data_IF_248373775527
#
_entry.id   IF_248373775527
#
_cell.length_a   1.000
_cell.length_b   1.000
_cell.length_c   1.000
_cell.angle_alpha   90.00
_cell.angle_beta   90.00
_cell.angle_gamma   90.00
#
_symmetry.space_group_name_H-M   'P 1'
#
loop_
_entity.id
_entity.type
_entity.pdbx_description
1 polymer ?
#
# COMPACT_ATOMS: atom_id res chain seq x y z
N UNK A 1 -5.31 -33.67 30.71
CA UNK A 1 -7.11 -33.50 31.38
C UNK A 1 -7.19 -31.59 31.62
N UNK A 2 -6.26 -30.81 31.33
CA UNK A 2 -6.83 -29.58 31.50
C UNK A 2 -7.60 -29.06 30.53
N UNK A 3 -6.97 -29.30 29.05
CA UNK A 3 -7.55 -29.35 27.28
C UNK A 3 -8.51 -29.46 27.65
N UNK A 4 -8.41 -31.25 27.53
CA UNK A 4 -10.00 -31.62 27.79
C UNK A 4 -11.26 -30.85 28.45
N UNK A 5 -10.78 -30.52 29.26
CA UNK A 5 -11.90 -29.62 30.42
C UNK A 5 -11.93 -28.39 29.40
N UNK A 6 -11.55 -27.77 28.60
CA UNK A 6 -11.39 -26.69 28.16
C UNK A 6 -12.41 -26.84 26.87
N UNK A 7 -11.81 -28.02 26.39
CA UNK A 7 -12.92 -28.33 24.58
C UNK A 7 -14.01 -28.66 25.39
N UNK A 8 -14.64 -29.12 26.53
CA UNK A 8 -15.49 -29.32 26.92
C UNK A 8 -16.47 -27.87 27.46
N UNK A 9 -15.69 -27.54 27.85
CA UNK A 9 -16.44 -26.18 28.28
C UNK A 9 -16.76 -25.18 27.22
N UNK A 10 -15.42 -24.94 26.12
CA UNK A 10 -16.19 -24.39 24.95
C UNK A 10 -16.82 -25.15 24.11
N UNK A 11 -17.35 -26.16 24.35
CA UNK A 11 -18.62 -26.94 23.75
C UNK A 11 -19.49 -26.61 24.11
N UNK A 12 -20.36 -26.91 25.36
CA UNK A 12 -20.80 -26.22 26.42
C UNK A 12 -21.64 -24.63 26.20
N UNK A 13 -20.21 -23.89 26.35
CA UNK A 13 -20.63 -22.29 25.95
C UNK A 13 -21.23 -22.00 24.77
N UNK A 14 -20.54 -22.45 23.42
CA UNK A 14 -21.04 -22.83 22.07
C UNK A 14 -22.29 -23.17 22.17
N UNK A 15 -22.47 -24.30 22.06
CA UNK A 15 -23.92 -24.84 22.10
C UNK A 15 -25.41 -24.20 22.97
N UNK A 16 -24.76 -23.03 24.13
CA UNK A 16 -25.65 -22.58 24.81
C UNK A 16 -25.55 -20.53 24.50
N UNK A 17 -24.74 -20.33 23.40
CA UNK A 17 -24.61 -19.02 22.74
C UNK A 17 -25.05 -19.54 21.13
N UNK A 18 -25.54 -20.50 20.86
CA UNK A 18 -25.80 -21.14 19.33
C UNK A 18 -27.47 -21.22 19.61
N UNK A 19 -27.83 -20.70 20.81
CA UNK A 19 -29.30 -20.40 20.67
C UNK A 19 -30.09 -18.87 20.79
N UNK A 20 -28.76 -18.18 21.13
CA UNK A 20 -29.20 -16.81 20.72
C UNK A 20 -29.43 -16.59 19.48
N UNK A 21 -30.27 -14.99 19.77
CA UNK A 21 -30.22 -14.35 18.01
C UNK A 21 -28.97 -13.93 18.08
N UNK A 22 -28.16 -14.27 16.40
CA UNK A 22 -27.08 -13.69 16.18
C UNK A 22 -26.87 -12.57 16.13
N UNK A 23 -26.44 -11.30 16.22
CA UNK A 23 -26.17 -10.53 15.56
C UNK A 23 -25.88 -10.65 14.09
N UNK A 24 -26.97 -9.80 13.45
CA UNK A 24 -26.50 -9.55 12.32
C UNK A 24 -25.23 -9.66 11.27
N UNK A 25 -25.29 -10.20 10.24
CA UNK A 25 -23.83 -10.22 9.61
C UNK A 25 -23.52 -9.07 9.07
N UNK A 26 -22.98 -8.30 9.27
CA UNK A 26 -23.08 -7.01 8.25
C UNK A 26 -21.82 -7.61 6.85
N UNK A 27 -22.70 -8.09 6.18
CA UNK A 27 -22.09 -8.57 4.80
C UNK A 27 -21.56 -7.54 3.72
N UNK A 28 -21.20 -6.28 4.17
CA UNK A 28 -21.05 -5.36 3.44
C UNK A 28 -19.69 -5.18 3.21
N UNK A 29 -18.86 -5.37 1.78
CA UNK A 29 -17.92 -5.31 0.97
C UNK A 29 -17.59 -3.18 0.91
N UNK A 30 -16.61 -3.17 1.91
CA UNK A 30 -15.98 -1.58 1.60
C UNK A 30 -14.58 -1.34 1.18
N UNK A 31 -14.76 -0.66 0.11
CA UNK A 31 -13.02 -0.32 -0.88
C UNK A 31 -12.12 0.06 0.27
N UNK A 32 -12.41 1.20 1.23
CA UNK A 32 -11.13 1.57 1.84
C UNK A 32 -10.99 0.09 2.89
N UNK A 33 -11.79 -0.04 3.95
CA UNK A 33 -11.50 -1.24 4.58
C UNK A 33 -10.70 -2.74 3.47
N UNK A 34 -11.05 -2.83 2.36
CA UNK A 34 -10.19 -3.74 1.65
C UNK A 34 -8.91 -3.79 1.15
N UNK A 35 -8.88 -2.44 0.95
CA UNK A 35 -7.44 -1.80 0.78
C UNK A 35 -6.75 -1.68 1.68
N UNK A 36 -6.96 -1.94 3.03
CA UNK A 36 -6.20 -2.18 4.11
C UNK A 36 -5.72 -3.52 4.36
N UNK A 37 -7.00 -4.37 4.40
CA UNK A 37 -6.88 -5.72 4.50
C UNK A 37 -5.90 -6.21 3.26
N UNK A 38 -6.17 -5.51 1.96
CA UNK A 38 -4.94 -6.52 1.30
C UNK A 38 -3.45 -5.69 0.84
N UNK A 39 -3.16 -4.57 1.79
CA UNK A 39 -1.99 -4.42 1.93
C UNK A 39 -1.02 -5.20 3.51
N UNK A 40 -2.34 -5.27 4.17
CA UNK A 40 -2.07 -6.62 5.45
C UNK A 40 -1.71 -8.21 5.07
N UNK A 41 -2.75 -8.39 4.41
CA UNK A 41 -2.30 -9.58 3.57
C UNK A 41 -1.28 -10.28 2.41
N UNK A 42 -0.90 -8.65 1.51
CA UNK A 42 0.03 -8.98 0.97
C UNK A 42 1.03 -8.88 1.61
N UNK A 43 1.75 -8.07 2.73
CA UNK A 43 3.03 -7.91 3.57
C UNK A 43 2.74 -9.03 3.76
N UNK A 44 1.90 -9.89 4.87
CA UNK A 44 1.99 -10.82 5.62
C UNK A 44 2.85 -12.07 4.77
N UNK A 45 1.47 -12.29 3.44
CA UNK A 45 2.42 -13.46 2.26
C UNK A 45 3.94 -13.43 2.14
N UNK A 46 4.42 -12.00 1.56
CA UNK A 46 5.98 -11.82 1.62
C UNK A 46 6.55 -11.99 3.04
N UNK A 47 6.69 -11.85 3.85
CA UNK A 47 7.19 -11.51 5.06
C UNK A 47 7.38 -13.11 5.75
N UNK A 48 6.02 -13.36 5.67
CA UNK A 48 5.89 -15.15 6.46
C UNK A 48 5.70 -16.32 5.79
N UNK A 49 6.44 -16.00 4.32
CA UNK A 49 6.13 -16.26 3.01
C UNK A 49 5.05 -17.69 3.24
N UNK A 50 3.45 -17.03 2.94
CA UNK A 50 2.31 -17.72 2.84
C UNK A 50 1.97 -17.31 1.78
N UNK A 51 2.02 -18.39 0.99
CA UNK A 51 1.30 -18.08 -0.39
C UNK A 51 -0.44 -18.22 -0.27
N UNK A 52 -1.14 -18.67 0.54
CA UNK A 52 -2.42 -18.78 1.10
C UNK A 52 -2.65 -16.74 1.16
N UNK A 53 -1.76 -16.65 1.80
CA UNK A 53 -1.69 -14.84 2.28
C UNK A 53 -1.64 -14.23 0.68
N UNK A 54 -0.81 -14.38 0.20
CA UNK A 54 -0.99 -13.85 -1.50
C UNK A 54 -1.95 -14.23 -2.06
N UNK A 55 -2.41 -15.45 -2.43
CA UNK A 55 -3.94 -15.60 -3.21
C UNK A 55 -4.66 -14.59 -2.41
N UNK A 56 -5.22 -14.63 -0.83
CA UNK A 56 -6.13 -13.85 -0.32
C UNK A 56 -5.50 -12.44 -1.01
N UNK A 57 -4.89 -11.64 -1.02
CA UNK A 57 -4.45 -10.28 -1.45
C UNK A 57 -4.91 -10.27 -3.19
N UNK A 58 -4.83 -11.41 -3.72
CA UNK A 58 -4.63 -11.36 -5.16
C UNK A 58 -6.40 -11.33 -5.60
N UNK A 59 -6.92 -12.33 -5.03
CA UNK A 59 -8.30 -12.51 -4.96
C UNK A 59 -9.08 -11.56 -4.68
N UNK A 60 -9.08 -10.32 -3.17
CA UNK A 60 -9.43 -9.01 -3.06
C UNK A 60 -9.37 -7.95 -3.87
N UNK A 61 -8.29 -7.74 -5.00
CA UNK A 61 -7.69 -6.49 -5.38
C UNK A 61 -8.54 -7.11 -7.15
N UNK A 62 -8.57 -8.15 -7.38
CA UNK A 62 -9.02 -8.98 -8.52
C UNK A 62 -10.71 -8.67 -8.29
N UNK A 63 -11.46 -8.52 -6.72
CA UNK A 63 -12.89 -8.76 -6.90
C UNK A 63 -12.92 -6.95 -6.59
N UNK A 64 -12.24 -6.31 -5.88
CA UNK A 64 -12.39 -4.71 -5.97
C UNK A 64 -11.55 -4.45 -7.88
N UNK A 65 -11.10 -5.27 -8.35
CA UNK A 65 -11.36 -4.27 -9.79
C UNK A 65 -12.21 -4.76 -10.98
N UNK A 66 -12.99 -5.96 -10.66
CA UNK A 66 -14.24 -6.25 -11.18
C UNK A 66 -15.59 -5.60 -10.55
N UNK A 67 -15.81 -5.51 -9.59
CA UNK A 67 -17.10 -5.24 -8.95
C UNK A 67 -17.01 -3.79 -8.62
N UNK A 68 -16.05 -3.34 -7.74
CA UNK A 68 -15.94 -1.99 -7.35
C UNK A 68 -15.22 -1.24 -7.99
N UNK A 69 -14.98 -1.27 -9.34
CA UNK A 69 -14.60 -0.04 -10.23
C UNK A 69 -15.71 0.05 -11.44
N UNK A 70 -16.08 1.57 -11.43
CA UNK A 70 -16.89 1.62 -12.39
C UNK A 70 -16.02 1.69 -13.95
N UNK A 71 -16.71 1.60 -14.96
CA UNK A 71 -16.55 1.38 -16.53
C UNK A 71 -15.29 2.98 -16.36
N UNK A 72 -15.48 4.11 -16.21
CA UNK A 72 -14.63 5.09 -16.34
C UNK A 72 -13.81 5.06 -15.60
N UNK A 73 -13.54 4.18 -14.42
CA UNK A 73 -12.57 4.11 -13.25
C UNK A 73 -12.44 4.64 -11.90
N UNK A 74 -13.27 5.11 -11.50
CA UNK A 74 -14.10 5.90 -10.57
C UNK A 74 -14.01 4.68 -9.63
N UNK A 75 -14.07 4.86 -8.46
CA UNK A 75 -14.40 3.38 -7.16
C UNK A 75 -15.80 3.52 -7.02
N UNK A 76 -16.60 2.70 -6.39
CA UNK A 76 -17.33 2.47 -6.03
C UNK A 76 -16.86 2.50 -4.05
N UNK A 77 -17.98 3.57 -2.85
CA UNK A 77 -17.65 2.95 -1.69
C UNK A 77 -18.26 1.47 -0.84
N UNK A 78 -19.53 1.01 -1.67
CA UNK A 78 -19.89 -0.28 -0.88
C UNK A 78 -20.85 -1.08 -1.85
N UNK A 79 -20.49 -2.18 -1.86
CA UNK A 79 -21.12 -3.21 -2.21
C UNK A 79 -21.71 -4.54 -0.90
N UNK A 80 -22.80 -5.11 -1.51
CA UNK A 80 -22.95 -6.21 -0.61
C UNK A 80 -23.68 -7.00 -1.90
N UNK A 81 -23.70 -8.29 -1.30
CA UNK A 81 -24.02 -9.88 -1.93
C UNK A 81 -25.69 -9.40 -2.36
N UNK A 82 -25.72 -9.84 -3.57
CA UNK A 82 -27.21 -9.70 -3.77
C UNK A 82 -27.52 -8.26 -4.50
N UNK A 83 -27.00 -7.05 -4.41
CA UNK A 83 -27.09 -5.83 -5.24
C UNK A 83 -25.74 -5.00 -5.76
N UNK A 84 -25.88 -4.49 -6.67
CA UNK A 84 -24.90 -3.82 -7.11
C UNK A 84 -24.02 -2.46 -6.38
N UNK A 85 -22.67 -2.33 -6.80
CA UNK A 85 -21.70 -1.76 -6.23
C UNK A 85 -22.13 -0.46 -6.19
N UNK A 86 -22.35 0.52 -5.35
CA UNK A 86 -23.15 1.78 -5.16
C UNK A 86 -22.37 3.09 -4.15
N UNK A 87 -22.49 3.95 -4.64
CA UNK A 87 -21.94 5.17 -3.87
C UNK A 87 -20.92 5.92 -4.49
N UNK A 88 -20.45 6.81 -4.82
CA UNK A 88 -19.21 7.25 -4.98
C UNK A 88 -17.84 7.06 -4.18
N UNK A 89 -17.28 6.78 -4.17
CA UNK A 89 -15.65 6.10 -3.60
C UNK A 89 -15.21 7.60 -3.22
N UNK A 90 -14.86 7.47 -1.59
CA UNK A 90 -14.27 9.22 -1.21
C UNK A 90 -12.43 8.84 -1.18
N UNK A 91 -11.69 9.44 -0.92
CA UNK A 91 -10.36 9.95 -0.71
C UNK A 91 -10.02 8.30 0.08
N UNK A 92 -10.44 7.96 1.08
CA UNK A 92 -9.78 6.84 1.73
C UNK A 92 -10.39 6.13 0.96
N UNK A 93 -11.27 5.48 -0.16
CA UNK A 93 -11.34 4.16 -0.88
C UNK A 93 -10.01 4.26 -2.19
N UNK A 94 -9.74 5.46 -2.58
CA UNK A 94 -8.83 5.22 -3.57
C UNK A 94 -7.23 5.11 -2.94
N UNK A 95 -7.27 5.95 -1.61
CA UNK A 95 -5.70 6.07 -0.70
C UNK A 95 -5.78 4.83 -0.20
N UNK A 96 -6.52 4.18 0.37
CA UNK A 96 -5.96 2.75 0.88
C UNK A 96 -6.03 1.61 -0.18
N UNK A 97 -6.86 1.67 -1.10
CA UNK A 97 -6.61 0.86 -2.20
C UNK A 97 -5.32 0.92 -3.35
N UNK A 98 -4.76 2.40 -3.16
CA UNK A 98 -3.48 2.33 -3.86
C UNK A 98 -2.48 1.93 -2.73
N UNK A 99 -2.19 1.81 -2.15
CA UNK A 99 -1.22 1.81 -0.63
C UNK A 99 -1.41 -0.15 -0.85
N UNK A 100 -2.69 -0.68 -0.74
CA UNK A 100 -2.66 -2.38 -1.06
C UNK A 100 -2.36 -2.48 -1.93
N UNK A 101 -2.55 -1.80 -3.33
CA UNK A 101 -2.38 -2.38 -4.59
C UNK A 101 -0.27 -1.81 -4.71
N UNK A 102 0.17 -1.19 -3.96
CA UNK A 102 1.69 -1.09 -3.88
C UNK A 102 1.99 -1.95 -3.16
N UNK A 103 1.65 -2.57 -2.06
CA UNK A 103 2.15 -3.49 -1.44
C UNK A 103 1.55 -4.96 -2.32
N UNK A 104 0.78 -5.39 -2.97
CA UNK A 104 0.43 -6.45 -3.69
C UNK A 104 1.54 -7.04 -4.78
N UNK A 105 1.92 -5.67 -5.31
CA UNK A 105 3.05 -5.37 -6.07
C UNK A 105 4.52 -5.45 -5.66
N UNK A 106 4.94 -4.96 -4.40
CA UNK A 106 6.13 -5.28 -3.93
C UNK A 106 5.83 -7.47 -3.36
N UNK A 107 4.68 -7.61 -3.72
CA UNK A 107 4.64 -9.15 -3.08
C UNK A 107 4.57 -10.19 -4.52
N UNK A 108 3.78 -9.50 -5.55
CA UNK A 108 3.83 -10.08 -7.00
C UNK A 108 4.74 -9.73 -7.95
N UNK A 109 4.98 -8.46 -7.77
CA UNK A 109 5.92 -7.81 -9.15
C UNK A 109 5.10 -7.84 -10.48
N UNK A 110 3.55 -8.00 -9.98
CA UNK A 110 2.70 -8.24 -11.41
C UNK A 110 2.28 -6.62 -11.59
N UNK A 111 2.81 -6.17 -12.47
CA UNK A 111 2.97 -4.46 -13.21
C UNK A 111 1.53 -4.04 -12.86
N UNK A 112 0.57 -5.34 -13.30
CA UNK A 112 -0.73 -4.74 -13.44
C UNK A 112 -1.22 -3.63 -11.86
N UNK A 113 -0.98 -4.00 -11.06
CA UNK A 113 -1.74 -3.58 -9.72
C UNK A 113 -0.36 -2.44 -9.22
N UNK A 114 0.95 -2.19 -10.10
CA UNK A 114 1.66 -0.58 -9.97
C UNK A 114 0.58 0.27 -10.82
N UNK A 115 0.78 -0.31 -12.48
CA UNK A 115 -0.08 0.94 -13.02
C UNK A 115 -1.34 1.30 -12.33
N UNK A 116 -2.53 0.62 -11.83
CA UNK A 116 -3.40 0.29 -11.60
C UNK A 116 -4.11 1.33 -10.20
N UNK A 117 -2.71 1.34 -9.26
CA UNK A 117 -2.52 1.92 -8.15
C UNK A 117 -1.90 3.68 -8.49
N UNK A 118 -1.12 3.86 -9.49
CA UNK A 118 -0.91 4.86 -10.26
C UNK A 118 -2.17 5.68 -10.67
N UNK A 119 -2.92 5.34 -11.71
CA UNK A 119 -4.07 5.49 -12.12
C UNK A 119 -5.17 6.10 -10.91
N UNK A 120 -5.26 5.50 -9.72
CA UNK A 120 -5.95 5.80 -8.73
C UNK A 120 -5.27 7.18 -7.86
N UNK A 121 -3.55 7.06 -7.63
CA UNK A 121 -3.12 8.42 -7.49
C UNK A 121 -3.33 9.35 -7.98
N UNK A 122 -3.24 9.46 -9.32
CA UNK A 122 -3.68 10.14 -10.63
C UNK A 122 -4.83 10.51 -10.59
N UNK A 123 -6.14 9.95 -9.98
CA UNK A 123 -7.63 10.35 -9.77
C UNK A 123 -7.23 11.18 -8.43
N UNK A 124 -6.63 10.57 -7.14
CA UNK A 124 -7.05 11.58 -5.62
C UNK A 124 -6.34 13.04 -6.32
N UNK A 125 -5.59 13.27 -6.82
CA UNK A 125 -4.77 14.21 -7.51
C UNK A 125 -5.51 15.02 -8.58
N UNK A 126 -6.46 15.00 -9.28
CA UNK A 126 -7.34 15.47 -9.95
C UNK A 126 -8.55 16.05 -9.63
N UNK A 127 -9.17 15.07 -8.75
CA UNK A 127 -11.13 15.32 -8.10
C UNK A 127 -10.85 15.58 -6.75
N UNK A 128 -9.43 15.49 -5.69
CA UNK A 128 -9.59 15.67 -4.49
C UNK A 128 -8.76 16.84 -4.14
N UNK A 129 -7.40 17.12 -4.95
CA UNK A 129 -7.07 18.05 -4.25
C UNK A 129 -7.11 19.14 -4.22
N UNK A 130 -6.86 19.67 -2.76
CA UNK A 130 -7.87 21.37 -2.36
C UNK A 130 -6.20 22.31 -2.98
N UNK A 131 -6.83 23.47 -3.20
CA UNK A 131 -5.62 24.63 -3.85
C UNK A 131 -5.02 24.71 -2.64
N UNK A 132 -5.40 25.10 -1.09
CA UNK A 132 -5.01 25.57 -0.40
C UNK A 132 -4.38 24.53 0.64
N UNK A 133 -3.68 23.45 0.21
CA UNK A 133 -3.05 21.74 0.30
C UNK A 133 -3.56 20.89 1.00
N UNK A 134 -3.21 19.43 1.20
CA UNK A 134 -3.77 18.12 1.37
C UNK A 134 -4.77 17.71 0.29
N UNK A 135 -5.81 16.89 0.92
CA UNK A 135 -6.97 16.33 -0.24
C UNK A 135 -8.44 16.49 0.30
N UNK A 136 -9.64 16.87 -0.09
CA UNK A 136 -10.87 16.58 0.69
C UNK A 136 -11.56 15.15 0.47
N UNK A 137 -12.59 14.77 1.22
CA UNK A 137 -12.74 13.79 1.26
C UNK A 137 -13.71 13.05 0.03
N UNK A 138 -14.16 14.11 -0.13
CA UNK A 138 -15.09 13.88 -1.69
C UNK A 138 -14.76 14.44 -2.92
N UNK A 139 -15.43 13.93 -3.69
CA UNK A 139 -14.61 14.31 -5.13
C UNK A 139 -14.77 15.45 -5.83
N UNK A 140 -14.81 16.23 -6.51
CA UNK A 140 -15.12 17.81 -7.20
C UNK A 140 -16.54 17.53 -7.80
N UNK A 141 -16.81 16.43 -8.71
CA UNK A 141 -18.06 15.73 -9.06
C UNK A 141 -18.95 14.80 -8.42
N UNK A 142 -18.59 14.86 -7.04
CA UNK A 142 -18.88 14.05 -5.83
C UNK A 142 -21.04 15.00 -5.95
N UNK A 143 -21.16 14.39 -4.86
CA UNK A 143 -22.78 15.25 -4.68
C UNK A 143 -22.65 16.70 -4.36
N UNK A 144 -23.05 17.82 -5.36
CA UNK A 144 -22.82 19.36 -4.67
C UNK A 144 -23.26 19.87 -2.97
N UNK A 145 -22.04 19.50 -2.41
CA UNK A 145 -21.75 20.04 -0.83
C UNK A 145 -21.59 21.61 -0.56
N UNK A 146 -21.99 22.17 0.43
CA UNK A 146 -21.89 23.48 0.75
C UNK A 146 -20.39 23.81 1.52
N UNK A 147 -19.85 22.93 1.65
CA UNK A 147 -18.63 22.67 2.16
C UNK A 147 -17.75 21.23 2.10
N UNK A 148 -16.79 21.06 1.67
CA UNK A 148 -16.33 19.60 1.51
C UNK A 148 -14.97 19.29 2.14
N UNK A 149 -15.95 18.40 3.23
CA UNK A 149 -14.90 18.17 4.90
C UNK A 149 -12.84 17.95 4.02
N UNK A 150 -12.43 17.56 5.36
CA UNK A 150 -11.15 16.99 5.02
C UNK A 150 -10.93 16.47 6.00
N UNK A 151 -10.81 15.43 6.58
CA UNK A 151 -10.60 14.33 7.81
C UNK A 151 -8.86 14.26 7.43
N UNK A 152 -8.01 15.12 8.68
CA UNK A 152 -6.67 15.24 8.31
C UNK A 152 -6.41 14.40 9.72
N UNK A 153 -7.29 13.74 10.87
CA UNK A 153 -6.56 13.15 12.11
C UNK A 153 -6.85 11.92 11.66
N UNK A 154 -6.07 10.92 12.20
CA UNK A 154 -6.02 9.23 12.49
C UNK A 154 -6.99 9.23 13.52
N UNK A 155 -7.78 7.88 13.50
CA UNK A 155 -8.52 7.51 14.14
C UNK A 155 -8.68 5.86 14.16
N UNK A 156 -9.31 5.39 14.59
CA UNK A 156 -9.55 4.24 14.72
C UNK A 156 -8.67 3.19 13.03
N UNK A 157 -8.98 4.43 12.16
CA UNK A 157 -7.99 4.00 10.85
C UNK A 157 -7.10 5.30 10.42
N UNK A 158 -6.05 4.97 9.55
CA UNK A 158 -5.78 6.15 9.39
C UNK A 158 -6.45 7.64 8.74
N UNK A 159 -5.97 8.31 8.64
CA UNK A 159 -6.49 9.81 7.64
C UNK A 159 -6.09 9.53 6.37
N UNK A 160 -7.23 9.73 5.48
CA UNK A 160 -7.32 9.38 4.27
C UNK A 160 -5.99 10.26 3.27
N UNK A 161 -6.08 11.63 3.96
CA UNK A 161 -4.95 12.37 3.73
C UNK A 161 -3.52 12.08 4.05
N UNK A 162 -3.20 11.31 5.18
CA UNK A 162 -1.80 11.01 5.92
C UNK A 162 -1.54 10.39 4.48
N UNK A 163 -2.85 9.12 4.53
CA UNK A 163 -2.30 7.91 3.21
C UNK A 163 -2.14 8.28 2.23
N UNK A 164 -2.62 9.22 1.60
CA UNK A 164 -2.73 9.94 0.21
C UNK A 164 -1.18 9.95 0.21
N UNK A 165 -0.83 11.07 1.35
CA UNK A 165 0.81 11.58 1.52
C UNK A 165 1.87 10.63 0.72
N UNK A 166 1.23 9.26 1.96
CA UNK A 166 2.30 8.21 2.13
C UNK A 166 2.15 7.23 0.42
N UNK A 167 0.97 7.27 -0.19
CA UNK A 167 1.15 6.53 -1.56
C UNK A 167 2.04 7.51 -2.51
N UNK A 168 2.05 8.82 -2.64
CA UNK A 168 2.05 9.45 -3.48
C UNK A 168 3.74 9.20 -3.29
N UNK A 169 4.49 9.79 -1.65
CA UNK A 169 5.64 9.83 -1.55
C UNK A 169 6.32 8.26 -2.12
N UNK A 170 5.57 7.15 -2.13
CA UNK A 170 6.42 5.65 -2.34
C UNK A 170 6.32 5.69 -3.77
N UNK A 171 5.41 6.59 -4.67
CA UNK A 171 4.87 6.59 -6.26
C UNK A 171 5.98 7.34 -6.50
N UNK A 172 6.42 8.80 -6.13
CA UNK A 172 7.77 9.56 -6.91
C UNK A 172 8.77 8.55 -6.44
N UNK A 173 9.26 7.69 -6.01
CA UNK A 173 10.08 6.91 -5.67
C UNK A 173 9.98 5.65 -6.83
N UNK A 174 8.94 5.17 -7.58
CA UNK A 174 8.76 4.35 -8.47
C UNK A 174 9.11 4.78 -9.51
N UNK A 175 8.67 6.11 -9.85
CA UNK A 175 7.98 6.86 -10.74
C UNK A 175 9.09 8.09 -11.79
N UNK A 176 9.87 8.23 -10.81
CA UNK A 176 10.93 9.45 -11.12
C UNK A 176 9.94 10.97 -10.83
N UNK A 177 8.53 11.34 -10.29
CA UNK A 177 7.65 12.31 -10.58
C UNK A 177 7.81 12.88 -9.89
N UNK A 178 8.55 13.93 -9.52
CA UNK A 178 8.87 15.07 -8.40
C UNK A 178 7.79 15.33 -8.36
N UNK A 179 6.71 15.67 -8.64
CA UNK A 179 5.58 16.58 -8.51
C UNK A 179 4.50 15.74 -7.65
N UNK A 180 4.70 14.18 -7.23
CA UNK A 180 4.04 13.43 -6.15
C UNK A 180 4.88 13.90 -5.04
N UNK A 181 5.84 13.81 -4.89
CA UNK A 181 7.08 14.06 -3.89
C UNK A 181 6.52 14.97 -3.21
N UNK A 182 6.49 16.59 -3.92
CA UNK A 182 6.25 17.96 -4.02
C UNK A 182 4.81 17.61 -3.22
N UNK A 183 4.14 17.75 -3.70
CA UNK A 183 2.47 17.47 -3.21
C UNK A 183 2.17 16.91 -1.65
N UNK A 184 3.24 15.55 -1.70
CA UNK A 184 3.13 14.90 -0.53
C UNK A 184 3.80 15.52 0.89
N UNK A 185 4.76 16.54 0.76
CA UNK A 185 6.04 17.21 1.39
C UNK A 185 5.00 17.82 1.65
N UNK A 186 3.98 18.71 0.90
CA UNK A 186 3.32 20.39 1.13
C UNK A 186 2.45 19.92 2.37
N UNK A 187 1.76 19.05 2.05
CA UNK A 187 0.67 17.86 2.86
C UNK A 187 1.23 17.90 4.10
N UNK A 188 2.33 17.58 4.14
CA UNK A 188 2.85 17.13 5.79
C UNK A 188 3.21 17.84 6.04
N UNK A 189 4.39 19.22 5.55
CA UNK A 189 4.64 20.38 6.27
C UNK A 189 3.38 21.21 7.15
N UNK A 190 2.40 21.12 6.10
CA UNK A 190 1.45 21.68 6.59
C UNK A 190 0.70 21.30 8.11
N UNK A 191 0.90 19.81 8.35
CA UNK A 191 0.87 19.07 9.46
C UNK A 191 1.46 19.57 10.70
N UNK A 192 2.67 19.87 10.49
CA UNK A 192 3.55 20.26 11.09
C UNK A 192 3.21 20.20 12.83
N UNK A 193 2.50 21.55 13.18
CA UNK A 193 1.83 22.21 14.18
C UNK A 193 1.03 20.96 15.24
N UNK A 194 0.19 20.50 14.04
CA UNK A 194 -0.54 19.36 14.72
C UNK A 194 -0.02 17.85 15.19
N UNK A 195 1.02 17.51 14.32
CA UNK A 195 1.86 16.22 14.59
C UNK A 195 3.05 16.68 16.01
N UNK A 196 3.43 18.14 16.02
CA UNK A 196 4.07 18.28 17.36
C UNK A 196 3.45 18.40 18.13
N UNK A 197 1.99 19.15 18.69
CA UNK A 197 0.90 19.05 19.62
C UNK A 197 0.19 17.57 20.16
N UNK A 198 -0.15 16.98 18.90
CA UNK A 198 -1.32 15.06 19.36
C UNK A 198 -0.28 14.50 18.18
N UNK A 199 0.24 13.93 18.28
CA UNK A 199 1.75 12.85 17.77
C UNK A 199 0.74 11.46 17.58
N UNK A 200 -0.37 11.24 18.67
CA UNK A 200 -0.73 10.00 18.75
C UNK A 200 -2.62 10.03 17.99
N UNK A 201 -2.75 11.20 17.30
CA UNK A 201 -3.99 11.58 16.46
C UNK A 201 -3.36 11.36 15.29
N UNK A 202 -2.11 12.07 14.81
CA UNK A 202 -1.18 12.10 13.85
C UNK A 202 0.01 10.98 13.13
N UNK A 203 -0.15 9.67 13.71
CA UNK A 203 0.91 8.89 13.36
C UNK A 203 0.97 8.51 12.36
N UNK A 204 0.03 8.50 11.08
CA UNK A 204 0.25 7.99 9.53
C UNK A 204 1.55 9.63 9.38
N UNK A 205 0.72 10.80 9.43
CA UNK A 205 1.33 11.84 8.79
C UNK A 205 2.80 12.03 9.29
N UNK A 206 3.25 11.22 10.55
CA UNK A 206 4.44 11.31 11.40
C UNK A 206 5.38 10.25 10.62
N UNK A 207 4.40 9.40 10.18
CA UNK A 207 5.32 7.97 9.08
C UNK A 207 5.92 9.14 8.04
N UNK A 208 4.75 9.69 7.41
CA UNK A 208 4.97 10.54 6.36
C UNK A 208 6.83 11.24 6.15
N UNK A 209 6.33 12.17 7.46
CA UNK A 209 7.66 12.81 7.78
C UNK A 209 9.18 12.27 7.90
N UNK A 210 8.68 10.96 8.75
CA UNK A 210 9.87 10.25 8.95
C UNK A 210 10.31 9.96 7.65
N UNK A 211 9.60 8.91 6.89
CA UNK A 211 9.92 8.65 5.65
C UNK A 211 10.20 9.91 4.91
N UNK A 212 10.19 11.13 4.50
CA UNK A 212 10.75 12.56 3.86
C UNK A 212 12.49 12.56 4.70
N UNK A 213 12.33 12.39 6.13
CA UNK A 213 13.82 12.81 6.52
C UNK A 213 14.43 11.66 6.77
N UNK A 214 14.30 10.68 6.31
CA UNK A 214 15.13 9.15 6.33
C UNK A 214 15.63 9.22 5.02
N UNK A 215 15.94 10.02 4.15
CA UNK A 215 16.37 9.84 3.10
C UNK A 215 15.54 8.50 1.97
N UNK A 216 14.87 7.92 1.78
CA UNK A 216 14.07 6.78 1.46
C UNK A 216 14.96 6.20 0.26
N UNK A 217 15.42 5.12 0.25
CA UNK A 217 15.44 4.06 -0.58
C UNK A 217 14.99 3.56 -1.76
N UNK A 218 15.71 3.64 -3.02
CA UNK A 218 14.78 2.56 -4.24
C UNK A 218 15.42 1.31 -4.38
N UNK A 219 15.33 0.23 -4.45
CA UNK A 219 15.78 -1.12 -4.85
C UNK A 219 14.99 -1.32 -5.94
N UNK A 220 15.84 -1.78 -6.94
CA UNK A 220 15.22 -1.95 -8.41
C UNK A 220 16.09 -3.71 -8.41
N UNK A 221 15.79 -4.56 -8.58
CA UNK A 221 15.96 -6.37 -8.64
C UNK A 221 15.52 -6.59 -10.40
N UNK A 222 17.31 -6.34 -11.08
CA UNK A 222 16.51 -6.59 -13.04
C UNK A 222 16.70 -8.37 -13.13
N UNK A 223 15.48 -9.03 -12.92
CA UNK A 223 15.89 -10.69 -13.19
C UNK A 223 14.46 -11.21 -13.22
N UNK A 224 14.58 -12.13 -13.73
CA UNK A 224 13.02 -13.13 -13.35
C UNK A 224 12.51 -13.57 -12.14
N UNK A 225 11.52 -12.78 -11.47
CA UNK A 225 11.16 -12.88 -10.29
C UNK A 225 10.88 -14.23 -9.60
N UNK A 226 10.80 -14.97 -10.04
CA UNK A 226 10.96 -16.56 -9.90
C UNK A 226 12.11 -17.11 -9.87
N UNK A 227 12.98 -16.73 -10.20
CA UNK A 227 14.26 -17.53 -10.90
C UNK A 227 15.31 -17.11 -9.08
N UNK A 228 16.25 -18.16 -8.90
CA UNK A 228 16.53 -18.70 -7.23
C UNK A 228 17.52 -17.65 -6.74
N UNK A 229 18.46 -17.19 -8.24
CA UNK A 229 19.17 -16.08 -7.88
C UNK A 229 18.46 -14.56 -7.33
N UNK A 230 17.29 -14.15 -8.11
CA UNK A 230 16.21 -12.96 -7.72
C UNK A 230 15.66 -13.06 -6.69
N UNK A 231 15.54 -14.71 -6.24
CA UNK A 231 14.82 -14.95 -4.70
C UNK A 231 15.78 -14.41 -3.84
N UNK A 232 16.93 -15.13 -4.15
CA UNK A 232 17.79 -15.14 -3.26
C UNK A 232 18.35 -13.41 -3.01
N UNK A 233 18.67 -12.39 -3.87
CA UNK A 233 18.39 -11.16 -3.45
C UNK A 233 17.40 -10.75 -3.06
N UNK A 234 16.24 -10.80 -3.26
CA UNK A 234 14.62 -10.23 -2.77
C UNK A 234 14.27 -10.77 -0.98
N UNK A 235 15.08 -11.78 -0.50
CA UNK A 235 15.02 -12.61 0.45
C UNK A 235 15.88 -11.67 1.46
N UNK A 236 17.27 -11.44 1.15
CA UNK A 236 18.12 -10.58 1.42
C UNK A 236 17.52 -9.05 1.78
N UNK A 237 16.46 -8.25 0.91
CA UNK A 237 16.07 -7.28 1.16
C UNK A 237 14.49 -7.26 2.22
N UNK A 238 13.62 -8.49 2.33
CA UNK A 238 12.71 -8.57 3.26
C UNK A 238 13.66 -9.52 4.27
N UNK A 239 14.52 -9.66 4.72
CA UNK A 239 15.04 -10.15 6.14
C UNK A 239 15.10 -9.32 7.07
N UNK A 240 14.85 -7.77 6.87
CA UNK A 240 15.18 -6.57 8.04
C UNK A 240 13.68 -5.39 7.86
N UNK A 241 13.10 -5.36 8.46
CA UNK A 241 12.54 -4.79 8.77
C UNK A 241 13.14 -3.10 8.06
N UNK A 242 12.20 -2.31 6.80
CA UNK A 242 13.04 -1.42 6.43
C UNK A 242 12.06 -0.65 5.48
N UNK A 243 11.22 0.35 6.83
CA UNK A 243 9.86 1.00 6.34
C UNK A 243 10.06 2.20 5.02
N UNK A 244 11.48 2.70 4.91
CA UNK A 244 12.17 4.22 3.79
C UNK A 244 12.31 2.79 2.87
N UNK A 245 11.94 1.89 2.01
CA UNK A 245 12.17 1.18 1.11
C UNK A 245 11.25 0.65 0.25
N UNK A 246 11.37 1.19 -1.04
CA UNK A 246 10.48 0.82 -1.91
C UNK A 246 11.55 -0.22 -3.08
N UNK A 247 10.73 -1.31 -3.45
CA UNK A 247 10.94 -2.45 -3.95
C UNK A 247 10.86 -2.64 -5.27
N UNK A 248 11.46 -2.60 -6.35
CA UNK A 248 11.07 -3.07 -8.07
C UNK A 248 11.44 -3.88 -8.39
N UNK A 249 11.19 -5.15 -8.95
CA UNK A 249 11.52 -6.71 -9.50
C UNK A 249 11.11 -6.82 -10.99
N UNK A 250 11.75 -7.09 -12.26
CA UNK A 250 11.66 -7.54 -13.13
C UNK A 250 12.48 -7.49 -14.03
N UNK A 251 11.94 -7.59 -15.31
CA UNK A 251 13.06 -7.78 -16.60
C UNK A 251 12.46 -6.58 -17.41
N UNK A 252 13.19 -5.93 -17.36
CA UNK A 252 12.91 -4.62 -18.65
C UNK A 252 12.03 -3.39 -17.91
N UNK A 253 11.25 -3.76 -16.74
CA UNK A 253 9.59 -3.38 -16.41
C UNK A 253 9.35 -1.90 -17.21
N UNK A 254 8.55 -2.31 -18.37
CA UNK A 254 7.94 -1.75 -19.14
C UNK A 254 6.94 -0.49 -18.36
N UNK A 255 6.47 -0.80 -17.31
CA UNK A 255 5.29 -0.17 -16.67
C UNK A 255 5.98 0.74 -15.35
N UNK A 256 6.74 0.42 -14.74
CA UNK A 256 7.72 0.79 -13.48
C UNK A 256 8.93 1.06 -14.29
N UNK A 257 8.89 2.67 -14.09
CA UNK A 257 10.13 3.46 -14.45
C UNK A 257 11.10 3.33 -13.75
N UNK A 258 11.03 2.68 -12.45
CA UNK A 258 12.37 2.33 -11.55
C UNK A 258 13.23 0.92 -11.90
N UNK A 259 12.34 0.30 -12.69
CA UNK A 259 13.31 -0.71 -13.74
C UNK A 259 14.30 -0.63 -14.87
N UNK A 260 13.19 1.23 -15.59
CA UNK A 260 13.80 1.37 -16.69
C UNK A 260 15.43 1.34 -16.95
N UNK A 261 15.95 1.05 -17.80
CA UNK A 261 17.47 1.29 -18.21
C UNK A 261 18.24 0.26 -17.06
N UNK A 262 18.04 -0.92 -16.64
CA UNK A 262 18.49 -1.50 -15.46
C UNK A 262 18.72 -2.76 -15.76
N UNK A 263 19.85 -3.21 -16.43
CA UNK A 263 20.28 -4.69 -17.23
C UNK A 263 20.78 -5.97 -16.24
N UNK A 264 20.35 -7.19 -16.14
CA UNK A 264 21.23 -8.43 -15.54
C UNK A 264 22.91 -8.29 -16.07
N UNK A 265 23.76 -8.40 -14.67
CA UNK A 265 24.91 -8.60 -15.14
C UNK A 265 25.93 -9.85 -15.18
N UNK A 266 25.99 -9.84 -16.56
CA UNK A 266 26.67 -11.06 -16.74
C UNK A 266 25.50 -12.41 -16.89
N UNK A 267 24.46 -12.10 -17.50
CA UNK A 267 22.95 -13.13 -17.37
C UNK A 267 22.71 -13.54 -15.59
N UNK A 268 23.38 -12.77 -14.22
CA UNK A 268 22.82 -13.19 -13.23
C UNK A 268 21.86 -11.78 -12.84
N UNK A 269 20.95 -12.04 -12.32
CA UNK A 269 20.29 -11.16 -11.26
C UNK A 269 20.63 -10.07 -10.61
N UNK A 270 20.99 -9.21 -10.79
CA UNK A 270 21.17 -7.68 -10.30
C UNK A 270 20.58 -7.12 -9.54
N UNK A 271 20.63 -6.43 -7.97
CA UNK A 271 20.15 -5.31 -7.72
C UNK A 271 21.10 -4.00 -7.84
N UNK A 272 19.67 -2.85 -7.88
CA UNK A 272 20.69 -1.68 -7.82
C UNK A 272 19.63 -0.76 -6.73
N UNK A 273 20.74 -1.12 -5.60
CA UNK A 273 20.47 0.36 -4.57
C UNK A 273 20.67 1.74 -4.74
N UNK A 274 19.71 1.96 -4.85
CA UNK A 274 19.55 4.01 -5.13
C UNK A 274 18.99 5.00 -4.37
N UNK A 275 19.30 5.98 -4.01
CA UNK A 275 18.96 7.29 -3.32
C UNK A 275 18.96 8.53 -4.19
N UNK A 276 17.69 8.90 -3.91
CA UNK A 276 17.16 9.92 -5.25
C UNK A 276 17.60 10.14 -6.45
N UNK A 277 17.50 8.83 -6.75
CA UNK A 277 18.25 8.32 -8.32
C UNK A 277 19.45 8.43 -8.58
N UNK A 278 20.17 8.11 -7.72
CA UNK A 278 21.49 7.69 -7.57
C UNK A 278 21.75 6.57 -7.25
N UNK A 279 22.25 5.53 -8.12
CA UNK A 279 22.28 4.04 -7.43
C UNK A 279 24.36 3.77 -7.43
N UNK A 280 24.28 3.21 -6.04
CA UNK A 280 25.42 2.59 -6.21
C UNK A 280 25.85 1.35 -7.15
N UNK A 281 27.23 0.85 -6.64
CA UNK A 281 27.62 0.21 -7.74
C UNK A 281 26.28 -0.92 -7.36
N UNK A 282 26.06 -1.35 -8.94
CA UNK A 282 25.12 -2.69 -9.01
C UNK A 282 25.61 -4.04 -8.37
N UNK A 283 25.18 -4.93 -7.95
CA UNK A 283 25.72 -5.90 -7.11
C UNK A 283 24.61 -7.28 -7.32
N UNK A 284 25.25 -8.10 -7.27
CA UNK A 284 24.50 -9.71 -7.82
C UNK A 284 24.25 -11.04 -6.68
N UNK A 285 24.43 -10.56 -5.83
CA UNK A 285 25.04 -11.27 -4.32
C UNK A 285 24.69 -10.48 -3.41
N UNK A 286 24.20 -11.85 -2.68
CA UNK A 286 23.27 -11.29 -1.30
C UNK A 286 24.07 -10.43 -0.26
N UNK A 287 25.44 -10.88 -0.04
CA UNK A 287 26.83 -10.15 0.81
C UNK A 287 26.57 -8.68 0.52
N UNK A 288 26.93 -8.38 -0.82
CA UNK A 288 27.18 -7.40 -1.17
C UNK A 288 25.89 -6.14 -0.97
N UNK A 289 24.71 -6.92 -1.42
CA UNK A 289 23.39 -6.58 -1.38
C UNK A 289 22.77 -5.45 0.05
N UNK A 290 23.02 -6.78 1.53
CA UNK A 290 23.13 -6.91 2.63
C UNK A 290 23.93 -5.38 3.23
N UNK A 291 25.11 -5.45 2.48
CA UNK A 291 26.26 -4.32 2.65
C UNK A 291 26.08 -2.99 2.30
N UNK A 292 25.07 -2.91 0.75
CA UNK A 292 24.57 -1.49 0.63
C UNK A 292 23.38 -1.17 1.05
N UNK A 293 22.38 -2.15 1.85
CA UNK A 293 21.22 -1.62 2.58
C UNK A 293 21.07 -1.42 3.91
N UNK A 294 22.36 -1.80 4.81
CA UNK A 294 22.97 -2.00 6.16
C UNK A 294 23.91 -0.70 6.23
N UNK A 295 24.72 -0.20 5.27
CA UNK A 295 25.64 0.64 5.21
C UNK A 295 24.67 2.27 5.50
N UNK A 296 23.58 2.26 6.23
CA UNK A 296 22.74 3.17 6.42
C UNK A 296 22.21 3.07 7.78
N UNK A 297 23.85 3.37 8.94
CA UNK A 297 23.46 4.23 10.16
C UNK A 297 24.22 5.30 10.21
#
# INVERSE_FOLDING_TARGET
QMATRLDAARRKLFQARAKRVWPGLDDKVLTAWNGLMLAAFAEAGRVLRRADYTEIATANALFLRQTMRAADGRLWRTWKAGHDARYNGYLEDYAYLADGLLALYQTTFDETWFTWAQELAQRMLDHFTDEAGGFFDTSDDHEALLHRPKDVQDNATPSANGMAAQVLLRLSLYTGNGRYWDIAQQATAAMHEAMSRYPTGFAHWLCAAAFIVSEPQETAVSGTPDAPDTQALLATIWAAYRPNLVVAAGLNGENVPLLAQRSPLAGKATAYVCRRFVCQQPVTDAVALQAQLDGTL
#
